data_IF_861881283397
#
_entry.id   IF_861881283397
#
_cell.length_a   1.000
_cell.length_b   1.000
_cell.length_c   1.000
_cell.angle_alpha   90.00
_cell.angle_beta   90.00
_cell.angle_gamma   90.00
#
_symmetry.space_group_name_H-M   'P 1'
#
loop_
_entity.id
_entity.type
_entity.pdbx_description
1 polymer ?
#
# COMPACT_ATOMS: atom_id res chain seq x y z
N UNK A 1 18.86 -18.62 -12.01
CA UNK A 1 19.72 -18.07 -11.67
C UNK A 1 19.05 -16.74 -10.66
N UNK A 2 18.77 -16.66 -9.83
CA UNK A 2 17.79 -15.24 -8.94
C UNK A 2 18.96 -14.32 -8.75
N UNK A 3 19.30 -13.82 -10.32
CA UNK A 3 20.42 -12.68 -9.51
C UNK A 3 19.55 -11.18 -10.00
N UNK A 4 19.11 -10.61 -9.21
CA UNK A 4 18.08 -9.23 -9.25
C UNK A 4 16.76 -9.49 -8.56
N UNK A 5 16.16 -10.20 -7.93
CA UNK A 5 15.52 -10.63 -7.72
C UNK A 5 14.52 -9.28 -7.46
N UNK A 6 14.82 -8.80 -6.08
CA UNK A 6 14.31 -6.94 -6.06
C UNK A 6 14.63 -6.28 -6.97
N UNK A 7 13.55 -5.29 -7.25
CA UNK A 7 13.65 -4.44 -8.14
C UNK A 7 13.63 -3.16 -7.28
N UNK A 8 13.58 -2.19 -7.77
CA UNK A 8 13.26 -0.53 -6.52
C UNK A 8 12.16 -0.27 -6.03
N UNK A 9 10.97 -1.52 -6.35
CA UNK A 9 9.80 -1.39 -5.17
C UNK A 9 9.00 -2.89 -5.14
N UNK A 10 10.11 -3.77 -4.64
CA UNK A 10 10.20 -5.42 -4.04
C UNK A 10 10.14 -5.74 -5.81
N UNK A 11 9.83 -6.99 -5.74
CA UNK A 11 9.40 -7.86 -6.95
C UNK A 11 8.40 -7.86 -7.81
N UNK A 12 8.64 -7.48 -9.01
CA UNK A 12 7.89 -7.42 -9.96
C UNK A 12 7.70 -8.24 -11.18
N UNK A 13 6.44 -8.76 -11.74
CA UNK A 13 6.77 -9.09 -12.93
C UNK A 13 5.59 -9.32 -13.88
N UNK A 14 5.51 -9.29 -15.09
CA UNK A 14 3.93 -10.06 -15.78
C UNK A 14 3.91 -11.12 -15.08
N UNK A 15 2.55 -11.87 -14.38
CA UNK A 15 1.84 -13.06 -13.95
C UNK A 15 2.27 -14.22 -14.75
N UNK A 16 2.75 -15.08 -14.06
CA UNK A 16 3.00 -16.23 -14.48
C UNK A 16 4.57 -15.95 -15.32
N UNK A 17 4.90 -15.52 -14.81
CA UNK A 17 7.09 -15.32 -15.63
C UNK A 17 7.88 -14.64 -14.71
N UNK A 18 9.13 -15.13 -14.76
CA UNK A 18 9.98 -14.58 -14.31
C UNK A 18 9.55 -15.00 -12.89
N UNK A 19 10.33 -13.86 -12.00
CA UNK A 19 9.51 -14.25 -9.88
C UNK A 19 8.23 -14.35 -9.93
N UNK A 20 7.15 -13.92 -10.51
CA UNK A 20 6.02 -14.02 -10.50
C UNK A 20 5.19 -15.38 -10.70
N UNK A 21 5.74 -16.51 -10.72
CA UNK A 21 5.19 -17.84 -10.58
C UNK A 21 5.12 -18.29 -9.75
N UNK A 22 3.92 -19.14 -9.24
CA UNK A 22 3.37 -19.52 -8.08
C UNK A 22 4.71 -20.12 -7.01
N UNK A 23 5.38 -21.51 -7.53
CA UNK A 23 7.00 -21.58 -7.52
C UNK A 23 7.79 -20.53 -7.06
N UNK A 24 8.05 -19.66 -7.77
CA UNK A 24 9.19 -18.67 -7.47
C UNK A 24 8.32 -17.42 -6.32
N UNK A 25 7.31 -17.68 -5.89
CA UNK A 25 6.73 -16.89 -4.91
C UNK A 25 6.90 -17.70 -3.72
N UNK A 26 6.74 -19.11 -3.57
CA UNK A 26 6.94 -19.88 -2.86
C UNK A 26 8.21 -19.39 -2.16
N UNK A 27 9.11 -19.75 -3.31
CA UNK A 27 10.63 -19.70 -2.85
C UNK A 27 10.94 -18.21 -2.02
N UNK A 28 10.05 -17.26 -2.38
CA UNK A 28 10.47 -15.75 -1.91
C UNK A 28 10.08 -15.52 -0.55
N UNK A 29 8.45 -16.61 -0.26
CA UNK A 29 8.06 -16.72 0.88
C UNK A 29 8.91 -17.13 1.88
N UNK A 30 9.35 -18.15 1.41
CA UNK A 30 10.19 -19.21 2.63
C UNK A 30 11.67 -18.47 2.96
N UNK A 31 12.27 -17.86 2.11
CA UNK A 31 13.42 -16.80 2.27
C UNK A 31 13.35 -15.55 3.18
N UNK A 32 12.28 -15.38 2.73
CA UNK A 32 11.64 -13.87 3.38
C UNK A 32 11.53 -14.68 4.98
N UNK A 33 10.52 -15.62 4.90
CA UNK A 33 10.00 -15.84 6.54
C UNK A 33 11.29 -16.65 7.12
N UNK A 34 12.34 -17.47 6.46
CA UNK A 34 13.50 -17.91 7.33
C UNK A 34 14.07 -16.61 7.43
N UNK A 35 14.43 -15.35 6.67
CA UNK A 35 15.40 -14.35 7.35
C UNK A 35 14.72 -13.57 8.60
N UNK A 36 13.90 -13.56 8.53
CA UNK A 36 12.94 -12.74 9.57
C UNK A 36 12.84 -14.04 10.69
N UNK A 37 12.58 -15.09 10.67
CA UNK A 37 12.94 -16.39 11.83
C UNK A 37 13.73 -16.05 12.96
N UNK A 38 15.24 -16.08 12.04
CA UNK A 38 16.21 -16.30 12.12
C UNK A 38 17.14 -14.55 13.25
N UNK A 39 16.11 -13.44 12.30
CA UNK A 39 16.85 -12.24 12.90
C UNK A 39 16.09 -11.59 14.07
N UNK A 40 14.75 -11.99 14.28
CA UNK A 40 14.00 -10.84 15.42
C UNK A 40 14.26 -11.50 16.33
N UNK A 41 13.59 -11.00 17.81
CA UNK A 41 14.15 -11.01 19.13
C UNK A 41 13.09 -12.33 19.37
N UNK A 42 13.80 -13.48 19.50
CA UNK A 42 13.20 -14.74 20.35
C UNK A 42 12.94 -14.68 22.01
N UNK A 43 12.69 -13.95 22.47
CA UNK A 43 12.58 -13.56 23.74
C UNK A 43 11.26 -13.78 23.99
N UNK A 44 10.17 -13.81 22.92
CA UNK A 44 8.90 -14.21 22.73
C UNK A 44 8.50 -15.80 22.88
N UNK A 45 8.13 -16.64 23.37
CA UNK A 45 7.63 -17.74 23.00
C UNK A 45 6.52 -18.04 22.33
N UNK A 46 6.42 -17.16 21.74
CA UNK A 46 4.92 -16.83 20.29
C UNK A 46 5.70 -17.02 19.22
N UNK A 47 5.05 -17.82 18.16
CA UNK A 47 4.92 -18.00 17.15
C UNK A 47 5.08 -16.36 15.86
N UNK A 48 5.84 -16.42 15.04
CA UNK A 48 6.45 -15.61 14.48
C UNK A 48 4.73 -14.97 13.22
N UNK A 49 4.74 -13.87 13.25
CA UNK A 49 3.75 -13.00 12.16
C UNK A 49 3.79 -12.86 11.33
N UNK A 50 3.17 -13.06 10.28
CA UNK A 50 3.53 -12.50 9.00
C UNK A 50 1.87 -11.83 8.60
N UNK A 51 2.05 -10.65 8.39
CA UNK A 51 0.51 -10.11 7.53
C UNK A 51 0.91 -9.90 6.45
N UNK A 52 -0.23 -10.01 4.88
CA UNK A 52 -0.31 -10.39 4.15
C UNK A 52 -1.76 -9.70 3.53
N UNK A 53 -1.22 -8.30 2.63
CA UNK A 53 -2.23 -7.92 2.13
C UNK A 53 -1.83 -7.73 0.76
N UNK A 54 -3.06 -7.38 0.22
CA UNK A 54 -3.10 -7.61 -1.64
C UNK A 54 -3.93 -6.49 -2.06
N UNK A 55 -3.80 -6.22 -3.09
CA UNK A 55 -5.05 -5.56 -4.27
C UNK A 55 -5.88 -6.47 -5.06
N UNK A 56 -6.93 -5.92 -5.59
CA UNK A 56 -7.97 -6.56 -6.02
C UNK A 56 -7.46 -7.21 -7.57
N UNK A 57 -6.66 -7.47 -8.08
CA UNK A 57 -5.97 -8.37 -9.19
C UNK A 57 -6.42 -9.68 -8.62
N UNK A 58 -6.97 -10.25 -10.29
CA UNK A 58 -7.15 -12.05 -9.73
C UNK A 58 -5.83 -12.62 -9.19
N UNK A 59 -5.21 -12.33 -9.70
CA UNK A 59 -3.76 -13.15 -9.15
C UNK A 59 -2.99 -12.93 -8.31
N UNK A 60 -3.84 -12.26 -7.48
CA UNK A 60 -3.72 -12.11 -5.73
C UNK A 60 -4.07 -13.38 -5.53
N UNK A 61 -5.16 -14.08 -5.43
CA UNK A 61 -5.41 -14.91 -4.91
C UNK A 61 -4.23 -16.71 -5.27
N UNK A 62 -3.86 -16.61 -6.53
CA UNK A 62 -2.69 -17.36 -6.19
C UNK A 62 -1.78 -17.19 -5.41
N UNK A 63 -1.24 -15.63 -5.70
CA UNK A 63 0.00 -15.40 -5.18
C UNK A 63 0.23 -15.38 -3.52
N UNK A 64 -1.24 -14.71 -3.16
CA UNK A 64 -1.34 -15.03 -1.69
C UNK A 64 -1.86 -16.40 -1.40
N UNK A 65 -1.93 -17.56 -1.87
CA UNK A 65 -2.04 -18.97 -1.63
C UNK A 65 -0.38 -19.78 -1.50
N UNK A 66 0.19 -19.08 -2.61
CA UNK A 66 1.89 -19.47 -2.79
C UNK A 66 2.47 -19.31 -1.66
N UNK A 67 2.34 -17.78 -1.21
CA UNK A 67 2.96 -17.17 0.21
C UNK A 67 2.75 -17.69 1.68
N UNK A 68 1.02 -18.05 1.72
CA UNK A 68 0.91 -18.68 2.55
C UNK A 68 1.36 -20.21 2.77
N UNK A 69 1.32 -20.84 1.62
CA UNK A 69 2.07 -22.39 1.58
C UNK A 69 3.56 -22.43 2.08
N UNK A 70 4.51 -21.17 1.50
CA UNK A 70 6.19 -20.64 1.73
C UNK A 70 6.15 -20.60 3.57
N UNK A 71 5.02 -19.67 4.12
CA UNK A 71 5.67 -19.05 5.53
C UNK A 71 5.03 -20.05 6.39
N UNK A 72 3.76 -20.54 6.15
CA UNK A 72 3.47 -22.23 7.02
C UNK A 72 3.98 -22.94 6.95
N UNK A 73 4.67 -23.83 6.11
CA UNK A 73 5.28 -24.38 5.69
C UNK A 73 7.18 -24.28 6.40
N UNK A 74 7.22 -23.41 7.03
CA UNK A 74 8.18 -22.86 7.96
C UNK A 74 8.39 -22.40 9.52
N UNK A 75 6.68 -22.95 9.57
CA UNK A 75 6.21 -22.53 11.03
C UNK A 75 5.66 -21.16 11.08
N UNK A 76 5.61 -20.27 10.11
CA UNK A 76 4.87 -18.82 10.66
C UNK A 76 3.62 -19.18 10.17
N UNK A 77 3.06 -18.16 11.40
CA UNK A 77 1.66 -17.82 11.24
C UNK A 77 1.04 -16.51 10.48
N UNK A 78 0.56 -16.82 9.55
CA UNK A 78 0.16 -15.98 8.30
C UNK A 78 -1.11 -15.43 9.11
N UNK A 79 -1.54 -14.14 8.57
CA UNK A 79 -2.88 -13.16 9.00
C UNK A 79 -3.28 -12.61 8.01
N UNK A 80 -4.03 -13.24 6.57
CA UNK A 80 -4.61 -12.29 5.57
C UNK A 80 -5.54 -11.29 5.35
N UNK A 81 -5.11 -9.96 5.56
CA UNK A 81 -5.82 -9.08 5.65
C UNK A 81 -7.01 -8.51 4.36
N UNK A 82 -7.14 -9.51 3.02
CA UNK A 82 -7.76 -9.17 2.32
C UNK A 82 -7.16 -7.79 1.08
N UNK A 83 -8.18 -7.45 0.25
CA UNK A 83 -8.26 -6.16 -0.43
C UNK A 83 -7.96 -4.98 0.64
N UNK A 84 -6.95 -4.60 0.18
CA UNK A 84 -6.06 -3.16 1.44
C UNK A 84 -5.03 -2.66 0.91
N UNK A 85 -5.24 -1.01 1.27
CA UNK A 85 -4.37 -0.61 0.69
C UNK A 85 -2.81 -0.90 1.08
N UNK A 86 -1.46 -0.53 0.28
CA UNK A 86 -0.42 -0.48 0.89
C UNK A 86 0.15 -0.43 2.44
N UNK A 87 -0.55 1.09 2.38
CA UNK A 87 0.07 1.84 3.75
C UNK A 87 -0.61 1.05 4.76
N UNK A 88 -1.38 0.44 4.69
CA UNK A 88 -2.40 -0.31 5.84
C UNK A 88 -1.75 -1.38 5.68
N UNK A 89 -1.31 -2.52 5.06
CA UNK A 89 -0.15 -3.07 5.39
C UNK A 89 0.90 -2.60 6.40
N UNK A 90 1.64 -1.26 5.80
CA UNK A 90 2.55 -1.16 6.83
C UNK A 90 2.32 -0.70 8.22
N UNK A 91 1.26 0.06 8.42
CA UNK A 91 0.41 -0.08 9.63
C UNK A 91 -0.03 -1.23 10.13
N UNK A 92 -0.42 -1.61 9.86
CA UNK A 92 -0.84 -3.52 10.55
C UNK A 92 0.06 -4.17 11.02
N UNK A 93 1.14 -4.21 10.02
CA UNK A 93 2.49 -5.09 10.42
C UNK A 93 3.03 -4.61 11.82
N UNK A 94 3.22 -3.15 11.94
CA UNK A 94 3.32 -2.60 13.15
C UNK A 94 2.21 -3.19 14.24
N UNK A 95 0.99 -2.45 14.17
CA UNK A 95 -0.07 -2.55 14.87
C UNK A 95 -0.19 -3.86 15.64
N UNK A 96 0.11 -4.86 15.11
CA UNK A 96 -0.24 -6.39 15.22
C UNK A 96 1.18 -6.93 15.61
N UNK A 97 2.30 -6.11 15.70
CA UNK A 97 3.62 -6.76 16.39
C UNK A 97 4.31 -7.94 14.91
N UNK A 98 3.88 -7.69 13.86
CA UNK A 98 3.94 -8.66 13.22
C UNK A 98 5.64 -8.33 12.73
N UNK A 99 5.84 -9.37 12.18
CA UNK A 99 7.58 -9.61 12.12
C UNK A 99 8.01 -9.37 10.51
N UNK A 100 6.74 -9.26 9.81
CA UNK A 100 6.89 -9.06 8.59
C UNK A 100 5.63 -8.73 7.94
N UNK A 101 5.65 -7.56 7.23
CA UNK A 101 3.92 -7.47 6.44
C UNK A 101 4.49 -7.82 4.82
N UNK A 102 3.24 -8.16 4.05
CA UNK A 102 3.49 -8.64 2.56
C UNK A 102 2.33 -7.49 2.08
N UNK A 103 2.94 -6.98 0.88
CA UNK A 103 1.78 -6.34 -0.07
C UNK A 103 2.09 -6.96 -1.03
N UNK A 104 0.90 -7.53 -2.11
CA UNK A 104 1.12 -8.56 -3.17
C UNK A 104 -0.26 -7.08 -3.92
N UNK A 105 1.11 -5.82 -4.74
CA UNK A 105 0.43 -5.70 -5.77
C UNK A 105 1.31 -4.63 -6.93
N UNK A 106 0.83 -4.23 -7.64
CA UNK A 106 2.14 -3.81 -8.74
C UNK A 106 1.81 -2.35 -8.91
N UNK A 107 1.18 -1.70 -8.00
CA UNK A 107 0.41 -0.57 -7.73
C UNK A 107 -0.58 0.02 -9.32
N UNK A 108 0.18 0.90 -9.99
CA UNK A 108 -0.52 2.03 -10.79
C UNK A 108 -0.61 0.73 -12.23
N UNK A 109 0.60 -0.61 -12.56
CA UNK A 109 0.33 -1.22 -13.61
C UNK A 109 -1.19 -2.03 -13.73
N UNK A 110 -1.31 -2.58 -15.19
CA UNK A 110 -2.70 -3.30 -15.62
C UNK A 110 -2.50 -4.61 -15.20
N UNK A 111 -3.91 -4.98 -15.24
CA UNK A 111 -4.54 -6.43 -14.46
C UNK A 111 -3.45 -7.54 -14.59
N UNK A 112 -2.17 -7.42 -15.34
CA UNK A 112 -1.38 -8.88 -15.77
C UNK A 112 0.18 -8.70 -15.54
N UNK A 113 0.18 -7.75 -14.87
CA UNK A 113 1.11 -7.39 -13.76
C UNK A 113 0.93 -7.30 -12.32
N UNK A 114 1.68 -8.18 -11.52
CA UNK A 114 1.93 -7.97 -10.20
C UNK A 114 3.15 -8.05 -9.61
N UNK A 115 3.15 -7.71 -7.85
CA UNK A 115 4.06 -7.93 -7.49
C UNK A 115 4.39 -7.81 -5.96
N UNK A 116 5.41 -7.71 -5.47
CA UNK A 116 5.63 -8.52 -3.78
C UNK A 116 6.15 -7.34 -3.40
N UNK A 117 5.74 -6.63 -1.90
CA UNK A 117 6.54 -5.69 -1.26
C UNK A 117 6.52 -6.11 -0.03
N UNK A 118 8.24 -5.88 0.53
CA UNK A 118 8.03 -5.82 1.48
C UNK A 118 7.98 -5.24 3.07
N UNK A 119 7.77 -5.81 3.99
CA UNK A 119 7.88 -4.53 4.93
C UNK A 119 8.37 -5.11 6.39
N UNK A 120 9.23 -4.38 7.11
CA UNK A 120 9.65 -4.74 8.53
C UNK A 120 8.80 -4.64 9.51
N UNK A 121 8.98 -4.94 10.61
CA UNK A 121 8.39 -4.68 11.87
C UNK A 121 8.19 -3.71 12.19
N UNK A 122 9.08 -2.99 11.96
CA UNK A 122 8.74 -1.13 11.99
C UNK A 122 7.76 -0.79 11.09
N UNK A 123 7.15 -1.28 10.33
CA UNK A 123 6.40 -0.62 8.95
C UNK A 123 7.58 -0.32 7.84
N UNK A 124 8.31 -0.17 8.12
CA UNK A 124 8.96 0.40 6.85
C UNK A 124 9.71 -0.87 5.58
N UNK A 125 9.50 -0.36 4.59
CA UNK A 125 10.57 -0.78 3.38
C UNK A 125 12.14 -1.96 4.04
N UNK A 126 12.07 -2.99 3.34
CA UNK A 126 13.37 -3.52 3.79
C UNK A 126 14.56 -2.72 3.31
N UNK A 127 15.64 -3.01 3.98
CA UNK A 127 16.93 -2.28 3.53
C UNK A 127 17.61 -3.12 2.72
N UNK A 128 18.62 -2.32 1.26
CA UNK A 128 19.15 -3.53 1.22
C UNK A 128 19.92 -4.75 1.05
N UNK A 129 20.58 -4.20 2.37
CA UNK A 129 21.22 -5.68 3.45
C UNK A 129 20.18 -6.92 3.34
N UNK A 130 18.90 -6.60 4.00
CA UNK A 130 18.61 -7.43 4.36
C UNK A 130 17.48 -8.17 2.92
N UNK A 131 17.58 -7.44 1.88
CA UNK A 131 17.17 -7.90 0.36
C UNK A 131 18.13 -8.80 -0.15
N UNK A 132 19.04 -8.47 -0.26
CA UNK A 132 20.54 -9.72 -0.33
C UNK A 132 20.63 -10.21 0.58
N UNK A 133 19.85 -10.46 2.16
CA UNK A 133 19.88 -11.87 2.32
C UNK A 133 19.02 -12.49 2.30
N UNK A 134 18.15 -12.25 1.58
CA UNK A 134 16.74 -12.86 1.53
C UNK A 134 16.92 -13.39 0.01
N UNK A 135 17.83 -12.91 -1.09
CA UNK A 135 18.24 -13.51 -2.29
C UNK A 135 19.37 -14.46 -1.69
N UNK A 136 20.22 -14.38 -1.19
CA UNK A 136 21.28 -15.48 -0.89
C UNK A 136 20.30 -17.18 -0.35
N UNK A 137 19.37 -16.33 0.32
CA UNK A 137 18.60 -17.45 1.30
C UNK A 137 17.65 -18.14 0.15
N UNK A 138 17.37 -17.49 -0.81
CA UNK A 138 16.20 -18.26 -2.29
C UNK A 138 17.05 -18.23 -3.17
N UNK A 139 18.80 -18.76 -3.10
CA UNK A 139 19.57 -19.64 -3.59
C UNK A 139 20.09 -20.80 -2.98
N UNK A 140 19.81 -20.96 -1.50
CA UNK A 140 20.11 -22.66 -1.01
C UNK A 140 19.18 -23.81 -0.56
N UNK A 141 19.30 -23.93 0.38
CA UNK A 141 18.60 -24.84 0.95
C UNK A 141 17.57 -24.32 2.39
N UNK A 142 16.22 -24.47 2.72
CA UNK A 142 15.59 -24.24 3.46
C UNK A 142 14.95 -24.87 4.62
N UNK A 143 15.46 -25.01 5.57
CA UNK A 143 14.80 -26.56 6.48
C UNK A 143 13.34 -26.30 6.56
N UNK A 144 12.22 -27.20 6.14
CA UNK A 144 11.11 -26.75 6.51
C UNK A 144 10.41 -27.52 7.81
N UNK A 145 9.68 -27.08 9.05
CA UNK A 145 8.72 -27.37 9.71
C UNK A 145 8.70 -28.74 10.00
N UNK A 146 8.68 -29.67 11.25
CA UNK A 146 7.97 -30.47 11.61
C UNK A 146 6.46 -30.68 11.66
N UNK A 147 5.65 -31.29 10.83
CA UNK A 147 4.30 -31.35 11.04
C UNK A 147 3.45 -30.57 12.65
N UNK A 148 4.35 -30.95 13.71
CA UNK A 148 3.44 -30.11 14.95
C UNK A 148 3.71 -28.53 14.88
N UNK A 149 4.77 -28.26 14.20
CA UNK A 149 5.57 -26.60 14.13
C UNK A 149 5.10 -26.22 12.75
N UNK A 150 4.56 -26.45 12.05
CA UNK A 150 3.62 -26.00 10.93
C UNK A 150 2.79 -24.97 11.47
N UNK A 151 2.92 -23.39 10.54
CA UNK A 151 2.42 -22.49 10.96
C UNK A 151 0.80 -22.47 10.85
N UNK A 152 0.08 -21.49 10.94
CA UNK A 152 -1.54 -21.38 10.83
C UNK A 152 -1.74 -19.93 10.04
N UNK A 153 -2.51 -20.04 8.90
CA UNK A 153 -3.21 -18.68 8.23
C UNK A 153 -4.84 -18.89 8.79
N UNK A 154 -4.81 -17.36 9.36
CA UNK A 154 -5.77 -16.76 9.68
C UNK A 154 -6.34 -15.63 8.70
N UNK A 155 -7.78 -15.35 8.56
CA UNK A 155 -7.97 -14.20 7.52
C UNK A 155 -8.23 -13.52 8.66
N UNK A 156 -8.81 -12.46 8.66
CA UNK A 156 -8.57 -11.02 9.79
C UNK A 156 -9.86 -10.25 9.00
N UNK A 157 -11.24 -10.31 8.91
CA UNK A 157 -12.08 -9.48 8.51
C UNK A 157 -12.44 -8.12 9.63
N UNK A 158 -11.56 -8.05 10.32
CA UNK A 158 -11.51 -6.67 10.53
C UNK A 158 -10.70 -5.24 10.72
N UNK A 159 -10.09 -5.94 9.11
CA UNK A 159 -8.49 -5.42 8.53
C UNK A 159 -9.04 -3.64 8.07
N UNK A 160 -10.01 -3.72 7.69
CA UNK A 160 -10.61 -2.89 6.83
C UNK A 160 -10.95 -1.82 7.53
N UNK A 161 -11.54 -2.24 9.08
CA UNK A 161 -12.54 -1.28 10.09
C UNK A 161 -10.80 -0.77 11.01
N UNK A 162 -10.71 -1.37 11.10
CA UNK A 162 -8.62 -0.98 12.11
C UNK A 162 -8.02 0.43 11.40
N UNK A 163 -8.14 0.04 9.56
CA UNK A 163 -7.24 0.67 8.99
C UNK A 163 -8.24 2.26 8.81
N UNK A 164 -9.34 2.11 8.78
CA UNK A 164 -10.65 3.38 8.36
C UNK A 164 -10.37 4.35 9.57
N UNK A 165 -10.36 3.24 10.85
CA UNK A 165 -9.95 4.29 12.16
C UNK A 165 -8.68 5.28 12.52
N UNK A 166 -7.55 3.89 11.75
CA UNK A 166 -5.84 4.61 11.68
C UNK A 166 -6.45 6.15 11.07
N UNK A 167 -7.10 5.80 9.65
CA UNK A 167 -7.37 6.83 9.00
C UNK A 167 -7.49 8.41 9.62
N UNK A 168 -9.13 8.12 10.26
CA UNK A 168 -9.81 8.91 11.01
C UNK A 168 -8.89 9.94 12.14
N UNK A 169 -7.73 8.78 12.76
CA UNK A 169 -7.21 9.05 13.90
C UNK A 169 -6.47 10.14 13.79
N UNK A 170 -6.03 10.67 12.48
CA UNK A 170 -4.94 11.14 11.67
C UNK A 170 -5.58 12.28 11.89
N UNK A 171 -6.42 13.22 11.58
CA UNK A 171 -7.43 14.11 12.08
C UNK A 171 -7.28 14.87 13.74
N UNK A 172 -6.93 15.71 13.43
CA UNK A 172 -7.18 16.07 15.23
C UNK A 172 -8.75 16.51 15.68
N UNK A 173 -8.71 16.44 16.86
CA UNK A 173 -9.68 15.78 17.66
C UNK A 173 -10.89 15.30 17.02
N UNK A 174 -11.47 16.19 17.38
CA UNK A 174 -13.25 15.38 15.83
C UNK A 174 -13.33 16.05 15.43
N UNK A 175 -12.74 16.56 14.70
CA UNK A 175 -12.63 16.94 12.96
C UNK A 175 -13.92 16.28 12.44
N UNK A 176 -14.98 16.62 11.70
CA UNK A 176 -15.63 15.95 11.14
C UNK A 176 -15.60 17.28 9.02
N UNK A 177 -16.02 16.37 8.35
CA UNK A 177 -16.11 16.52 6.32
C UNK A 177 -17.45 17.16 6.37
N UNK A 178 -18.50 17.33 7.14
CA UNK A 178 -19.59 17.80 7.51
C UNK A 178 -19.95 18.99 6.24
N UNK A 179 -21.10 18.72 5.08
CA UNK A 179 -21.12 19.65 4.10
C UNK A 179 -19.76 19.53 2.74
N UNK A 180 -18.81 18.86 2.74
CA UNK A 180 -18.13 18.68 1.61
C UNK A 180 -18.61 17.23 0.74
N UNK A 181 -18.99 17.79 -0.60
CA UNK A 181 -18.80 16.74 -1.33
C UNK A 181 -18.34 15.89 -2.09
N UNK A 182 -17.53 14.80 -1.99
CA UNK A 182 -16.30 14.22 -2.50
C UNK A 182 -16.95 13.23 -3.73
N UNK A 183 -16.02 13.51 -4.93
CA UNK A 183 -15.62 12.28 -5.49
C UNK A 183 -14.71 11.57 -5.52
N UNK A 184 -14.84 10.13 -5.25
CA UNK A 184 -13.64 9.35 -4.75
C UNK A 184 -13.44 8.28 -5.86
N UNK A 185 -12.34 8.14 -7.21
CA UNK A 185 -12.21 7.14 -7.85
C UNK A 185 -11.29 6.32 -7.02
N UNK A 186 -11.36 4.81 -6.78
CA UNK A 186 -10.52 4.28 -6.18
C UNK A 186 -9.73 3.40 -7.26
N UNK A 187 -9.75 2.95 -8.44
CA UNK A 187 -9.39 2.63 -9.34
C UNK A 187 -9.62 1.28 -9.47
N UNK A 188 -10.73 0.70 -9.10
CA UNK A 188 -11.06 -0.36 -8.91
C UNK A 188 -9.91 -1.37 -8.68
N UNK A 189 -9.01 -0.72 -7.50
CA UNK A 189 -7.98 -0.98 -6.01
C UNK A 189 -8.09 -1.15 -5.13
N UNK A 190 -7.07 -1.35 -4.20
CA UNK A 190 -6.85 -1.77 -2.98
C UNK A 190 -7.93 -0.87 -1.92
N UNK A 191 -8.10 0.65 -2.27
CA UNK A 191 -9.17 1.53 -1.52
C UNK A 191 -10.35 1.70 -1.58
N UNK A 192 -11.00 0.83 -2.40
CA UNK A 192 -12.59 0.77 -3.00
C UNK A 192 -13.59 0.81 -1.83
N UNK A 193 -12.86 -0.06 -0.65
CA UNK A 193 -13.95 0.39 0.50
C UNK A 193 -13.36 1.26 1.49
N UNK A 194 -11.90 1.12 2.25
CA UNK A 194 -11.33 1.73 3.03
C UNK A 194 -11.65 2.95 2.54
N UNK A 195 -11.45 3.85 1.42
CA UNK A 195 -11.03 5.46 1.08
C UNK A 195 -12.88 6.00 1.03
N UNK A 196 -13.50 5.42 0.41
CA UNK A 196 -15.03 6.03 0.62
C UNK A 196 -15.94 5.74 2.09
N UNK A 197 -15.40 4.65 2.98
CA UNK A 197 -15.63 4.57 4.06
C UNK A 197 -15.02 5.49 4.94
N UNK A 198 -13.77 6.06 5.21
CA UNK A 198 -12.93 6.75 5.87
C UNK A 198 -13.82 8.12 5.88
N UNK A 199 -14.02 8.78 4.36
CA UNK A 199 -14.61 9.72 4.36
C UNK A 199 -15.75 10.00 4.29
N UNK A 200 -16.70 9.16 4.15
CA UNK A 200 -18.12 9.00 4.45
C UNK A 200 -18.18 8.94 6.14
N UNK A 201 -17.73 8.39 6.84
CA UNK A 201 -17.86 8.18 8.39
C UNK A 201 -17.31 9.97 8.71
N UNK A 202 -16.18 10.16 8.24
CA UNK A 202 -16.08 11.54 9.38
C UNK A 202 -17.04 12.62 8.54
N UNK A 203 -18.01 12.34 7.84
CA UNK A 203 -19.37 13.28 7.63
C UNK A 203 -19.52 13.89 5.74
N UNK A 204 -18.69 13.29 5.22
CA UNK A 204 -18.76 14.20 3.92
C UNK A 204 -20.02 13.38 3.26
N UNK A 205 -20.42 13.73 1.86
CA UNK A 205 -21.13 13.24 0.69
C UNK A 205 -20.26 12.85 -0.18
N UNK A 206 -20.37 11.31 -0.51
CA UNK A 206 -19.31 10.77 -1.43
C UNK A 206 -20.23 10.41 -2.47
N UNK A 207 -19.38 10.54 -3.30
CA UNK A 207 -19.49 10.37 -4.80
C UNK A 207 -18.39 9.10 -5.44
N UNK A 208 -18.92 7.90 -4.84
CA UNK A 208 -17.29 6.72 -5.40
C UNK A 208 -17.66 6.20 -7.02
N UNK A 209 -16.37 6.09 -7.36
CA UNK A 209 -16.36 5.83 -8.59
C UNK A 209 -15.07 4.37 -8.63
N UNK A 210 -15.41 3.32 -9.39
CA UNK A 210 -14.67 2.72 -9.74
C UNK A 210 -14.34 1.74 -8.42
N UNK A 211 -15.45 1.57 -7.47
CA UNK A 211 -15.64 0.59 -6.49
C UNK A 211 -15.79 -0.42 -6.58
N UNK A 212 -15.97 -1.14 -8.15
CA UNK A 212 -16.72 -2.66 -8.29
C UNK A 212 -15.57 -3.15 -9.08
N UNK A 213 -14.28 -3.90 -8.36
CA UNK A 213 -13.41 -4.98 -8.64
C UNK A 213 -14.03 -5.97 -9.21
N UNK A 214 -13.34 -6.86 -10.18
CA UNK A 214 -13.58 -8.03 -10.81
C UNK A 214 -12.68 -9.04 -11.15
N UNK A 215 -11.03 -8.28 -10.83
CA UNK A 215 -9.99 -9.03 -10.99
C UNK A 215 -9.02 -8.64 -12.31
N UNK A 216 -9.66 -7.55 -13.06
CA UNK A 216 -9.67 -7.49 -14.44
C UNK A 216 -9.46 -5.96 -14.74
N UNK A 217 -10.36 -5.29 -14.14
CA UNK A 217 -10.43 -3.62 -14.31
C UNK A 217 -9.74 -2.82 -13.51
N UNK A 218 -8.84 -3.41 -12.78
CA UNK A 218 -8.05 -2.62 -11.85
C UNK A 218 -7.16 -1.36 -12.70
N UNK A 219 -7.28 -0.17 -12.66
CA UNK A 219 -6.72 0.82 -13.23
C UNK A 219 -6.95 0.85 -14.85
N UNK A 220 -8.05 0.33 -14.99
CA UNK A 220 -9.03 0.26 -16.11
C UNK A 220 -9.25 1.76 -16.96
N UNK A 221 -8.53 2.40 -16.99
CA UNK A 221 -9.31 3.99 -17.58
C UNK A 221 -9.50 4.91 -16.47
N UNK A 222 -9.24 4.38 -15.11
CA UNK A 222 -9.63 5.43 -14.08
C UNK A 222 -8.32 5.40 -12.87
N UNK A 223 -8.25 5.92 -11.73
CA UNK A 223 -7.44 6.03 -10.94
C UNK A 223 -6.51 7.45 -11.07
N UNK A 224 -5.29 7.69 -10.07
CA UNK A 224 -4.67 8.60 -10.41
C UNK A 224 -3.81 8.77 -11.46
N UNK A 225 -3.70 7.85 -12.42
CA UNK A 225 -2.67 7.76 -14.13
C UNK A 225 -3.93 8.16 -14.65
N UNK A 226 -5.26 7.86 -14.76
CA UNK A 226 -6.43 8.46 -15.17
C UNK A 226 -7.52 9.09 -15.02
N UNK A 227 -7.12 10.58 -14.26
CA UNK A 227 -8.14 11.23 -12.91
C UNK A 227 -9.47 11.93 -14.18
N UNK A 228 -9.40 12.02 -15.49
CA UNK A 228 -10.03 12.41 -16.43
C UNK A 228 -11.50 12.38 -16.09
N UNK A 229 -12.36 11.14 -15.65
CA UNK A 229 -13.48 10.66 -15.27
C UNK A 229 -13.68 11.07 -13.85
N UNK A 230 -12.79 11.45 -12.67
CA UNK A 230 -13.42 11.38 -11.42
C UNK A 230 -13.45 13.11 -11.67
N UNK A 231 -12.33 14.03 -12.64
CA UNK A 231 -12.62 15.18 -12.80
C UNK A 231 -13.42 15.66 -13.67
N UNK A 232 -14.47 15.40 -14.74
CA UNK A 232 -15.70 15.04 -15.36
C UNK A 232 -16.68 15.05 -13.96
N UNK A 233 -16.90 13.68 -13.19
CA UNK A 233 -17.94 13.67 -12.33
C UNK A 233 -17.68 14.51 -11.14
N UNK A 234 -16.67 15.41 -10.60
CA UNK A 234 -17.01 16.60 -9.82
C UNK A 234 -17.33 17.38 -10.54
N UNK A 235 -17.44 18.01 -11.74
CA UNK A 235 -18.03 18.93 -12.35
C UNK A 235 -19.40 18.94 -12.58
N UNK A 236 -20.22 17.67 -12.93
CA UNK A 236 -21.12 16.82 -13.29
C UNK A 236 -22.12 16.77 -11.85
N UNK A 237 -21.49 16.49 -10.73
CA UNK A 237 -22.49 16.38 -9.70
C UNK A 237 -22.04 17.30 -8.69
N UNK A 238 -21.77 18.77 -9.18
CA UNK A 238 -21.18 20.08 -8.39
C UNK A 238 -20.28 19.46 -6.73
N UNK A 239 -19.06 18.69 -6.77
CA UNK A 239 -18.63 18.56 -5.47
C UNK A 239 -17.71 19.72 -5.34
N UNK A 240 -16.93 19.53 -4.02
CA UNK A 240 -16.08 20.24 -4.01
C UNK A 240 -14.78 20.15 -4.48
N UNK A 241 -14.27 19.16 -4.36
CA UNK A 241 -13.31 18.30 -4.71
C UNK A 241 -13.38 16.92 -5.34
N UNK A 242 -12.44 16.23 -6.00
CA UNK A 242 -12.17 15.08 -6.52
C UNK A 242 -10.57 14.50 -5.84
N UNK A 243 -10.88 13.10 -5.13
CA UNK A 243 -9.62 12.24 -5.09
C UNK A 243 -9.74 10.92 -5.77
N UNK A 244 -8.54 10.88 -6.56
CA UNK A 244 -7.74 9.61 -7.30
C UNK A 244 -7.11 9.10 -6.52
N UNK A 245 -7.32 7.79 -5.99
CA UNK A 245 -6.14 6.87 -5.86
C UNK A 245 -5.80 5.80 -6.95
N UNK A 246 -5.01 5.15 -7.06
CA UNK A 246 -3.93 3.87 -7.64
C UNK A 246 -4.12 2.76 -7.20
N UNK A 247 -4.29 1.89 -8.00
CA UNK A 247 -4.49 0.13 -7.75
C UNK A 247 -4.10 0.15 -6.76
N UNK A 248 -2.97 0.25 -5.82
CA UNK A 248 -2.85 -0.01 -4.02
C UNK A 248 -2.84 1.58 -3.52
N UNK A 249 -3.42 2.19 -3.66
CA UNK A 249 -3.27 3.47 -2.74
C UNK A 249 -2.32 4.17 -1.88
N UNK A 250 -1.16 3.94 -2.69
CA UNK A 250 0.18 4.84 -2.38
C UNK A 250 0.26 6.10 -2.93
N UNK A 251 -0.58 6.36 -4.08
CA UNK A 251 -0.53 7.84 -4.75
C UNK A 251 -1.98 8.18 -4.33
N UNK A 252 -2.14 9.91 -5.09
CA UNK A 252 -2.94 10.75 -4.76
C UNK A 252 -2.79 11.78 -5.71
N UNK A 253 -3.76 11.94 -6.61
CA UNK A 253 -4.22 13.17 -7.53
C UNK A 253 -5.99 13.60 -6.88
N UNK A 254 -5.36 14.74 -6.94
CA UNK A 254 -6.94 15.62 -6.85
C UNK A 254 -7.36 16.22 -7.92
N UNK A 255 -8.62 16.35 -7.87
CA UNK A 255 -9.37 17.70 -8.91
C UNK A 255 -10.24 18.89 -7.94
N UNK A 256 -9.79 20.13 -8.34
CA UNK A 256 -10.84 21.36 -7.92
C UNK A 256 -12.03 21.01 -8.34
N UNK A 257 -13.03 21.76 -7.56
CA UNK A 257 -14.24 22.37 -7.94
C UNK A 257 -14.92 22.23 -9.56
N UNK A 258 -13.75 23.06 -10.37
CA UNK A 258 -13.50 23.13 -11.30
C UNK A 258 -13.35 22.28 -12.41
N UNK A 259 -13.02 20.43 -11.68
CA UNK A 259 -12.12 20.06 -12.81
C UNK A 259 -10.92 19.98 -12.83
N UNK A 260 -10.28 20.91 -12.57
CA UNK A 260 -9.34 20.85 -12.90
C UNK A 260 -8.45 20.32 -12.17
N UNK A 261 -7.26 19.41 -12.92
CA UNK A 261 -6.39 18.44 -12.37
C UNK A 261 -5.53 19.14 -11.02
N UNK A 262 -4.95 18.49 -9.89
CA UNK A 262 -4.14 19.24 -8.96
C UNK A 262 -3.15 17.57 -8.54
N UNK A 263 -2.12 18.11 -9.35
CA UNK A 263 -0.72 16.80 -9.31
C UNK A 263 -0.38 17.15 -7.90
N UNK A 264 0.58 15.84 -7.49
CA UNK A 264 1.43 15.72 -6.34
C UNK A 264 2.38 16.95 -5.67
N UNK A 265 3.14 18.25 -7.17
CA UNK A 265 3.52 19.26 -6.59
C UNK A 265 2.82 19.84 -5.93
N UNK A 266 1.90 19.87 -6.72
CA UNK A 266 0.90 21.05 -6.00
C UNK A 266 0.13 20.89 -5.18
N UNK A 267 -0.10 19.51 -4.40
CA UNK A 267 -0.91 18.98 -3.40
C UNK A 267 0.55 19.12 -1.97
N UNK A 268 1.77 18.44 -2.46
CA UNK A 268 2.71 19.00 -1.82
C UNK A 268 2.98 20.33 -1.41
N UNK A 269 2.78 20.97 -2.19
CA UNK A 269 3.03 22.36 -1.78
C UNK A 269 2.25 23.42 -0.79
N UNK A 270 1.13 22.83 -1.23
CA UNK A 270 -0.16 23.05 -0.23
C UNK A 270 -0.33 22.86 1.03
N UNK A 271 0.17 21.29 1.92
CA UNK A 271 0.42 20.78 2.92
C UNK A 271 1.84 21.49 3.11
N UNK A 272 3.03 21.69 2.89
CA UNK A 272 3.54 22.19 3.63
C UNK A 272 3.57 23.50 3.97
N UNK A 273 3.16 24.50 3.06
CA UNK A 273 2.94 26.01 3.51
C UNK A 273 1.59 25.83 4.29
N UNK A 274 0.79 24.74 4.75
CA UNK A 274 -0.33 24.74 5.81
C UNK A 274 0.64 24.37 6.86
N UNK A 275 1.48 23.16 7.12
CA UNK A 275 1.94 22.65 7.98
C UNK A 275 2.83 23.72 8.57
N UNK A 276 3.69 25.08 7.65
CA UNK A 276 4.58 25.66 8.24
C UNK A 276 4.00 26.56 9.08
N UNK A 277 2.75 27.09 8.73
CA UNK A 277 1.91 27.70 9.25
C UNK A 277 1.09 27.77 10.67
N UNK A 278 1.21 26.51 10.47
CA UNK A 278 1.09 25.59 12.12
C UNK A 278 1.79 25.37 13.15
N UNK A 279 3.02 25.35 12.08
CA UNK A 279 5.09 25.33 13.25
C UNK A 279 4.44 24.14 13.30
N UNK A 280 4.31 23.47 12.26
CA UNK A 280 4.52 21.79 12.46
C UNK A 280 5.52 20.97 11.52
N UNK A 281 5.75 21.41 10.00
CA UNK A 281 6.66 21.68 9.07
C UNK A 281 8.67 21.43 10.05
N UNK A 282 8.82 20.02 9.59
CA UNK A 282 10.22 19.88 10.48
C UNK A 282 11.36 20.06 9.61
N UNK A 283 11.87 21.08 10.16
CA UNK A 283 13.17 21.54 9.75
C UNK A 283 12.70 22.89 8.78
N UNK A 284 11.62 23.44 8.63
CA UNK A 284 10.98 23.87 7.57
C UNK A 284 12.03 23.63 6.39
N UNK A 285 11.44 21.79 5.68
CA UNK A 285 12.11 21.61 4.48
C UNK A 285 10.89 20.18 4.03
N UNK A 286 10.99 20.42 2.43
CA UNK A 286 10.42 19.32 1.89
C UNK A 286 11.37 18.85 1.22
N UNK A 287 11.35 17.30 1.01
CA UNK A 287 12.20 16.42 0.44
C UNK A 287 11.26 16.01 -1.04
N UNK A 288 11.37 16.72 -2.03
CA UNK A 288 11.59 15.95 -3.41
C UNK A 288 12.16 15.01 -4.28
N UNK A 289 12.13 14.97 -5.39
CA UNK A 289 12.76 14.33 -6.54
C UNK A 289 13.31 14.94 -7.45
N UNK A 290 14.08 14.76 -8.03
CA UNK A 290 14.45 15.53 -9.08
C UNK A 290 13.65 16.17 -10.68
N UNK A 291 12.63 15.00 -10.52
CA UNK A 291 11.58 15.12 -11.81
C UNK A 291 10.44 16.72 -10.96
N UNK A 292 10.24 16.88 -9.29
CA UNK A 292 9.54 17.81 -9.20
C UNK A 292 9.77 19.17 -10.16
N UNK A 293 8.78 19.76 -10.22
CA UNK A 293 8.97 20.98 -11.05
C UNK A 293 9.27 21.59 -10.17
N UNK A 294 10.01 22.65 -10.96
CA UNK A 294 11.14 24.50 -10.21
C UNK A 294 9.63 25.17 -9.69
N UNK A 295 8.53 25.02 -10.03
CA UNK A 295 7.04 26.12 -9.52
C UNK A 295 6.95 26.03 -8.43
N UNK A 296 6.97 24.22 -7.48
CA UNK A 296 6.95 23.85 -5.78
C UNK A 296 8.20 24.81 -5.70
N UNK A 297 9.81 24.47 -6.24
CA UNK A 297 10.86 24.85 -5.40
C UNK A 297 10.27 26.37 -5.04
N UNK A 298 10.50 27.12 -6.52
CA UNK A 298 10.21 28.39 -6.44
C UNK A 298 9.24 28.77 -5.21
N UNK A 299 7.64 28.43 -4.99
CA UNK A 299 6.95 28.72 -4.17
C UNK A 299 7.46 28.50 -2.82
N UNK A 300 8.11 27.57 -2.48
CA UNK A 300 8.64 26.76 -1.07
C UNK A 300 9.21 27.78 -0.51
N UNK A 301 10.87 27.97 -1.47
CA UNK A 301 11.68 28.78 -1.33
C UNK A 301 11.15 30.09 -1.13
N UNK A 302 10.05 31.23 -1.25
CA UNK A 302 9.52 32.15 -1.23
C UNK A 302 8.74 32.29 -0.32
N UNK A 303 8.28 31.08 0.41
CA UNK A 303 7.75 31.05 2.19
C UNK A 303 9.18 30.89 3.15
N UNK A 304 10.78 30.53 2.50
CA UNK A 304 11.39 30.54 3.44
C UNK A 304 11.50 28.60 3.54
N UNK A 305 10.63 27.78 2.86
CA UNK A 305 10.52 26.36 3.06
C UNK A 305 12.10 26.14 2.22
N UNK A 306 12.17 25.12 2.79
CA UNK A 306 14.12 24.25 1.84
C UNK A 306 13.23 23.41 0.72
#
# INVERSE_FOLDING_TARGET
MMAGLFGTDGVRARINTGPMTAEAVVRLALAAGRWFADHNDRSSNARPIVVIGKDTRLSGYMLESAMVAGFTSIGLDCRLLGPIPTPAVAHLTRSLRAELGVMISASHNPHHDNGIKLFGPDGFKLDDDIEAGISALAAGSIELANAPDLGRARRMLDSVGRYVEFAKSTLPGRTRLDGLKLVVDCANGAAYRTAPDTLYELGAEIVPLSVSPDGFNINENCGAVHPQMMATAVVAHGADAGICLDGDADRLIMADETGKIIDGDQILGCLALAMQERGKLANAAVVGTVMSNRGLETRLGAAGIT
#
